data_IF_613888449157
#
_entry.id   IF_613888449157
#
_cell.length_a   1.000
_cell.length_b   1.000
_cell.length_c   1.000
_cell.angle_alpha   90.00
_cell.angle_beta   90.00
_cell.angle_gamma   90.00
#
_symmetry.space_group_name_H-M   'P 1'
#
loop_
_entity.id
_entity.type
_entity.pdbx_description
1 polymer ?
#
# COMPACT_ATOMS: atom_id res chain seq x y z
N UNK A 1 27.99 9.33 -3.62
CA UNK A 1 27.30 7.94 -3.01
C UNK A 1 26.35 8.51 -3.02
N UNK A 2 25.06 7.13 -4.23
CA UNK A 2 23.75 7.39 -3.84
C UNK A 2 23.41 6.26 -2.34
N UNK A 3 22.45 6.87 -1.49
CA UNK A 3 22.26 5.45 -0.66
C UNK A 3 21.42 4.18 -0.99
N UNK A 4 21.64 3.12 -0.98
CA UNK A 4 21.39 1.95 -1.35
C UNK A 4 20.10 1.73 -0.77
N UNK A 5 18.98 1.86 -1.62
CA UNK A 5 17.41 1.93 -1.52
C UNK A 5 17.07 0.16 -0.75
N UNK A 6 16.62 0.38 0.34
CA UNK A 6 15.99 -0.46 1.14
C UNK A 6 15.15 -1.47 0.60
N UNK A 7 14.27 -0.26 -0.30
CA UNK A 7 13.26 -1.70 -1.14
C UNK A 7 13.86 -2.15 -2.27
N UNK A 8 14.12 -3.42 -2.06
CA UNK A 8 14.97 -4.03 -3.43
C UNK A 8 13.54 -4.75 -3.97
N UNK A 9 13.06 -4.51 -4.90
CA UNK A 9 12.43 -5.66 -5.52
C UNK A 9 13.61 -7.09 -6.34
N UNK A 10 12.99 -7.93 -6.00
CA UNK A 10 13.37 -9.29 -6.43
C UNK A 10 14.28 -9.92 -4.99
N UNK A 11 13.22 -10.18 -4.21
CA UNK A 11 13.57 -11.04 -2.83
C UNK A 11 12.37 -12.21 -2.60
N UNK A 12 12.60 -13.22 -4.01
CA UNK A 12 11.24 -14.39 -4.50
C UNK A 12 10.81 -15.00 -2.90
N UNK A 13 11.26 -15.06 -1.44
CA UNK A 13 11.00 -15.89 -0.77
C UNK A 13 10.58 -14.94 0.29
N UNK A 14 10.14 -13.56 0.42
CA UNK A 14 9.38 -13.37 1.22
C UNK A 14 8.20 -13.23 1.06
N UNK A 15 7.09 -12.46 1.28
CA UNK A 15 5.63 -12.03 1.19
C UNK A 15 5.82 -11.00 -0.11
N UNK A 16 4.74 -10.92 -0.38
CA UNK A 16 4.62 -9.36 -1.09
C UNK A 16 3.67 -8.68 -0.45
N UNK A 17 3.87 -7.56 -0.39
CA UNK A 17 2.27 -6.62 0.51
C UNK A 17 2.70 -5.25 -0.47
N UNK A 18 1.42 -5.37 -0.30
CA UNK A 18 0.60 -3.96 -1.05
C UNK A 18 0.23 -3.23 -0.23
N UNK A 19 0.33 -1.74 -0.84
CA UNK A 19 -0.18 -0.88 -0.35
C UNK A 19 -1.00 0.34 -0.91
N UNK A 20 -1.58 0.10 -0.90
CA UNK A 20 -3.08 1.34 -1.76
C UNK A 20 -2.16 2.83 -0.39
N UNK A 21 -2.85 4.24 -1.15
CA UNK A 21 -2.56 5.27 -1.11
C UNK A 21 -3.76 6.34 -0.64
N UNK A 22 -4.75 6.00 -1.52
CA UNK A 22 -6.24 7.29 -1.15
C UNK A 22 -6.62 6.24 -0.15
N UNK A 23 -7.43 6.82 0.45
CA UNK A 23 -8.36 5.73 1.82
C UNK A 23 -7.53 4.81 3.10
N UNK A 24 -5.74 4.82 2.58
CA UNK A 24 -5.22 4.68 3.46
C UNK A 24 -4.29 5.54 4.00
N UNK A 25 -3.48 5.90 3.06
CA UNK A 25 -2.03 6.69 3.59
C UNK A 25 -3.08 8.14 3.30
N UNK A 26 -3.45 8.57 3.04
CA UNK A 26 -4.59 9.47 2.91
C UNK A 26 -6.03 9.23 3.03
N UNK A 27 -6.69 9.79 4.35
CA UNK A 27 -7.67 9.48 4.56
C UNK A 27 -8.88 10.38 3.90
N UNK A 28 -8.89 10.13 2.95
CA UNK A 28 -9.81 11.35 1.56
C UNK A 28 -11.31 11.40 2.49
N UNK A 29 -11.92 10.13 3.09
CA UNK A 29 -13.20 10.28 3.51
C UNK A 29 -13.60 10.90 4.93
N UNK A 30 -11.98 11.26 5.79
CA UNK A 30 -12.86 11.93 6.91
C UNK A 30 -13.21 13.56 6.54
N UNK A 31 -13.85 13.83 7.50
CA UNK A 31 -14.81 15.12 6.87
C UNK A 31 -13.73 16.41 7.44
N UNK A 32 -12.47 15.73 8.07
CA UNK A 32 -11.72 17.16 8.47
C UNK A 32 -10.15 16.11 8.71
N UNK A 33 -9.14 16.91 8.96
CA UNK A 33 -7.97 16.44 8.68
C UNK A 33 -7.20 15.97 9.80
N UNK A 34 -7.75 14.49 10.19
CA UNK A 34 -7.07 13.89 10.94
C UNK A 34 -5.92 13.78 11.83
N UNK A 35 -6.34 13.70 13.00
CA UNK A 35 -4.77 14.23 14.42
C UNK A 35 -3.67 13.33 13.72
N UNK A 36 -2.18 14.26 13.97
CA UNK A 36 -1.37 13.75 13.43
C UNK A 36 -1.23 13.95 11.77
N UNK A 37 -2.31 13.77 10.83
CA UNK A 37 -1.86 14.52 9.46
C UNK A 37 -2.03 16.17 9.46
N UNK A 38 -1.35 16.05 8.20
CA UNK A 38 -0.68 17.20 7.61
C UNK A 38 -1.28 16.88 5.96
N UNK A 39 -1.94 18.44 5.54
CA UNK A 39 -2.55 18.49 4.05
C UNK A 39 -1.33 19.42 3.17
N UNK A 40 -1.72 18.66 1.76
CA UNK A 40 -0.71 19.34 0.87
C UNK A 40 -1.50 18.85 -0.49
N UNK A 41 -1.70 20.17 -1.31
CA UNK A 41 -2.01 20.29 -2.63
C UNK A 41 -0.59 19.73 -3.33
N UNK A 42 -0.89 18.53 -4.08
CA UNK A 42 0.20 17.64 -4.40
C UNK A 42 -0.06 18.08 -5.96
N UNK A 43 -1.91 18.08 -6.88
CA UNK A 43 -2.34 18.38 -8.25
C UNK A 43 -2.52 20.01 -7.97
N UNK A 44 -1.95 21.15 -8.75
CA UNK A 44 -2.65 22.00 -9.10
C UNK A 44 -4.35 22.05 -9.20
N UNK A 45 -5.20 22.83 -8.56
CA UNK A 45 -6.45 22.84 -8.62
C UNK A 45 -7.18 22.16 -8.13
N UNK A 46 -6.44 20.16 -7.58
CA UNK A 46 -7.28 20.07 -6.77
C UNK A 46 -7.37 19.62 -5.20
N UNK A 47 -8.14 19.28 -4.81
CA UNK A 47 -8.16 19.47 -3.08
C UNK A 47 -7.06 18.73 -2.23
N UNK A 48 -6.60 19.28 -1.35
CA UNK A 48 -5.47 18.65 -0.25
C UNK A 48 -5.18 17.16 0.13
N UNK A 49 -4.48 16.50 -0.52
CA UNK A 49 -3.71 15.16 0.24
C UNK A 49 -3.40 15.31 1.70
N UNK A 50 -3.52 14.30 2.18
CA UNK A 50 -3.27 14.26 4.07
C UNK A 50 -2.18 13.14 3.33
N UNK A 51 -1.30 13.18 4.33
CA UNK A 51 0.11 13.14 5.39
C UNK A 51 0.11 12.86 6.48
N UNK A 52 0.71 11.99 6.78
CA UNK A 52 1.36 11.15 8.39
C UNK A 52 2.83 11.24 8.06
N UNK A 53 3.91 11.52 8.96
CA UNK A 53 5.15 11.31 8.72
C UNK A 53 5.48 10.01 9.52
N UNK A 54 4.99 10.25 10.86
CA UNK A 54 4.70 8.56 11.53
C UNK A 54 4.51 7.56 10.40
N UNK A 55 4.08 7.49 9.30
CA UNK A 55 3.73 6.65 8.47
C UNK A 55 5.26 5.82 7.60
N UNK A 56 6.06 6.83 7.45
CA UNK A 56 7.55 6.75 7.15
C UNK A 56 7.92 5.52 7.81
N UNK A 57 8.22 5.19 9.18
CA UNK A 57 8.47 4.25 9.94
C UNK A 57 7.51 2.84 9.82
N UNK A 58 6.41 3.37 9.58
CA UNK A 58 5.52 1.65 9.27
C UNK A 58 5.92 1.22 7.88
N UNK A 59 6.05 1.86 6.65
CA UNK A 59 6.32 1.77 5.62
C UNK A 59 7.87 1.06 5.54
N UNK A 60 8.91 1.49 6.32
CA UNK A 60 10.31 0.54 6.56
C UNK A 60 9.96 -0.60 7.40
N UNK A 61 9.74 -0.40 8.12
CA UNK A 61 8.98 -2.12 9.13
C UNK A 61 8.69 -3.24 7.83
N UNK A 62 7.73 -2.44 7.54
CA UNK A 62 6.77 -3.42 6.42
C UNK A 62 7.84 -4.32 5.59
N UNK A 63 8.76 -3.01 5.04
CA UNK A 63 9.70 -3.14 4.19
C UNK A 63 10.44 -4.42 4.45
N UNK A 64 11.24 -4.57 5.64
CA UNK A 64 11.95 -5.22 6.57
C UNK A 64 10.86 -6.73 6.67
N UNK A 65 9.87 -6.50 6.89
CA UNK A 65 9.29 -7.80 6.86
C UNK A 65 8.85 -8.95 5.59
N UNK A 66 8.33 -7.56 4.16
CA UNK A 66 8.31 -8.42 2.86
C UNK A 66 8.49 -7.30 2.10
N UNK A 67 8.52 -7.96 0.72
CA UNK A 67 8.69 -6.90 -0.84
C UNK A 67 7.69 -5.76 -0.92
N UNK A 68 7.46 -4.71 -0.58
CA UNK A 68 6.77 -3.60 -0.30
C UNK A 68 6.42 -3.10 -2.11
N UNK A 69 5.25 -3.01 -2.33
CA UNK A 69 4.51 -2.46 -3.69
C UNK A 69 3.44 -1.93 -3.19
N UNK A 70 3.55 -0.45 -4.41
CA UNK A 70 2.35 0.19 -4.27
C UNK A 70 1.27 -0.57 -5.19
N UNK A 71 -0.09 -0.44 -4.89
CA UNK A 71 -0.84 -1.00 -5.19
C UNK A 71 -2.32 -0.13 -5.39
N UNK A 72 -1.88 1.38 -6.05
CA UNK A 72 -2.66 2.12 -6.10
C UNK A 72 -2.50 3.09 -7.57
N UNK A 73 -3.95 3.67 -7.41
CA UNK A 73 -4.29 4.57 -8.86
C UNK A 73 -3.31 5.68 -9.36
N UNK A 74 -2.73 5.81 -7.95
CA UNK A 74 -1.69 7.03 -8.18
C UNK A 74 -0.35 6.21 -9.35
N UNK A 75 0.18 5.45 -9.07
CA UNK A 75 0.95 4.86 -10.07
C UNK A 75 2.61 5.41 -9.19
N UNK A 76 3.19 5.97 -10.53
CA UNK A 76 4.41 6.58 -10.11
C UNK A 76 4.42 7.96 -9.11
N UNK A 77 3.18 8.54 -9.30
CA UNK A 77 2.94 9.52 -8.64
C UNK A 77 3.04 9.64 -7.65
N UNK A 78 2.88 8.64 -6.84
CA UNK A 78 3.31 8.41 -5.29
C UNK A 78 4.56 8.26 -5.14
N UNK A 79 5.37 8.10 -5.81
CA UNK A 79 6.88 7.80 -5.57
C UNK A 79 7.48 9.52 -5.71
N UNK A 80 6.81 9.79 -6.87
CA UNK A 80 7.41 11.47 -7.21
C UNK A 80 7.23 12.89 -5.94
N UNK A 81 5.92 11.85 -5.69
CA UNK A 81 4.92 13.58 -5.38
C UNK A 81 4.43 13.15 -3.58
N UNK A 82 4.36 11.94 -3.26
CA UNK A 82 3.70 11.48 -2.09
C UNK A 82 4.61 11.05 -1.09
N UNK A 83 5.57 10.45 -1.40
CA UNK A 83 6.64 9.77 -0.31
C UNK A 83 7.96 10.69 -0.02
N UNK A 84 8.31 11.50 -1.08
CA UNK A 84 9.11 13.03 -0.33
C UNK A 84 8.43 13.56 0.80
N UNK A 85 7.06 13.68 1.10
CA UNK A 85 7.05 14.25 2.19
C UNK A 85 6.93 13.68 3.56
N UNK A 86 7.41 11.99 3.56
CA UNK A 86 7.72 11.25 4.11
C UNK A 86 9.34 10.61 4.29
N UNK A 87 9.99 11.48 3.38
CA UNK A 87 11.27 11.15 3.69
C UNK A 87 11.72 9.30 3.00
N UNK A 88 10.88 8.92 2.40
CA UNK A 88 10.92 7.30 1.89
C UNK A 88 11.37 7.24 0.72
N UNK A 89 12.65 6.24 0.52
CA UNK A 89 13.02 6.08 -0.61
C UNK A 89 11.47 5.26 -2.03
N UNK A 90 11.85 5.42 -2.95
CA UNK A 90 10.66 5.17 -4.15
C UNK A 90 10.92 3.40 -4.09
N UNK A 91 9.32 3.13 -3.98
CA UNK A 91 9.02 1.38 -4.49
C UNK A 91 8.32 1.05 -5.64
N UNK A 92 8.54 -0.04 -5.32
CA UNK A 92 7.99 -0.61 -7.19
C UNK A 92 6.74 -0.62 -7.19
N UNK A 93 6.11 -0.16 -8.30
CA UNK A 93 4.31 0.30 -8.19
C UNK A 93 3.61 -1.02 -9.44
N UNK A 94 2.74 -1.54 -9.02
CA UNK A 94 1.95 -2.45 -10.09
C UNK A 94 1.28 -1.59 -10.60
N UNK A 95 1.40 -2.09 -12.12
CA UNK A 95 1.48 -1.47 -13.50
C UNK A 95 -0.47 -1.63 -13.05
N UNK A 96 -1.54 -0.47 -12.68
CA UNK A 96 -2.58 -0.31 -13.31
C UNK A 96 -3.14 0.45 -14.24
N UNK A 97 -4.79 0.14 -15.16
CA UNK A 97 -5.31 0.82 -15.72
C UNK A 97 -4.64 2.14 -15.60
N UNK A 98 -5.04 3.44 -15.97
CA UNK A 98 -5.27 5.01 -15.97
C UNK A 98 -6.35 5.50 -15.60
N UNK A 99 -6.50 6.22 -14.51
CA UNK A 99 -7.59 6.48 -13.88
C UNK A 99 -8.34 7.74 -14.73
N UNK A 100 -9.81 7.55 -14.55
CA UNK A 100 -10.94 6.53 -13.83
C UNK A 100 -10.59 5.33 -13.96
N UNK A 101 -10.73 3.99 -13.35
CA UNK A 101 -10.59 2.54 -13.48
C UNK A 101 -11.56 1.92 -12.44
N UNK A 102 -12.59 0.99 -12.75
CA UNK A 102 -13.44 0.43 -11.46
C UNK A 102 -12.20 -0.61 -10.57
N UNK A 103 -12.43 -0.22 -9.35
CA UNK A 103 -11.15 -0.94 -8.16
C UNK A 103 -11.13 -2.16 -8.56
N UNK A 104 -11.82 -3.31 -8.94
CA UNK A 104 -12.02 -4.35 -9.49
C UNK A 104 -10.60 -4.65 -10.57
N UNK A 105 -10.12 -3.94 -11.24
CA UNK A 105 -9.45 -3.84 -12.33
C UNK A 105 -8.17 -3.77 -11.70
N UNK A 106 -7.39 -3.49 -10.64
CA UNK A 106 -6.60 -3.73 -9.94
C UNK A 106 -6.09 -5.03 -9.45
N UNK A 107 -7.38 -5.76 -9.56
CA UNK A 107 -7.10 -7.63 -9.30
C UNK A 107 -6.31 -8.49 -10.24
N UNK A 108 -6.14 -8.11 -11.23
CA UNK A 108 -5.42 -9.04 -12.59
C UNK A 108 -3.88 -8.29 -11.99
N UNK A 109 -3.70 -6.91 -11.81
CA UNK A 109 -2.41 -6.81 -11.85
C UNK A 109 -1.69 -7.22 -10.67
N UNK A 110 -2.50 -6.94 -9.45
CA UNK A 110 -1.98 -7.36 -7.90
C UNK A 110 -1.96 -9.12 -8.04
N UNK A 111 -2.81 -9.66 -8.52
CA UNK A 111 -2.57 -11.27 -9.21
C UNK A 111 -0.96 -11.59 -9.60
N UNK A 112 -1.06 -10.88 -10.95
CA UNK A 112 0.08 -10.91 -11.77
C UNK A 112 1.80 -10.89 -10.73
N UNK A 113 1.53 -9.93 -10.04
CA UNK A 113 2.67 -9.19 -8.85
C UNK A 113 2.85 -10.32 -7.60
N UNK A 114 1.99 -10.57 -7.42
CA UNK A 114 1.77 -11.41 -6.22
C UNK A 114 2.26 -13.22 -6.13
N UNK A 115 2.24 -13.95 -8.10
CA UNK A 115 2.22 -15.01 -8.30
C UNK A 115 1.57 -16.35 -7.25
N UNK A 116 2.41 -16.51 -7.08
CA UNK A 116 2.31 -18.05 -6.20
C UNK A 116 3.10 -17.67 -4.93
N UNK A 117 3.75 -16.28 -4.42
CA UNK A 117 3.62 -16.16 -3.22
C UNK A 117 2.88 -15.69 -2.17
N UNK A 118 3.20 -15.64 -1.06
CA UNK A 118 1.93 -15.42 -0.17
C UNK A 118 2.08 -13.73 -0.10
N UNK A 119 0.56 -13.02 0.47
CA UNK A 119 0.60 -11.56 -0.09
C UNK A 119 -0.01 -11.25 0.91
N UNK A 120 0.43 -10.00 1.65
CA UNK A 120 -0.57 -8.93 1.85
C UNK A 120 -1.20 -7.66 1.04
N UNK A 121 -2.03 -7.33 1.33
CA UNK A 121 -2.77 -6.24 0.79
C UNK A 121 -3.89 -5.12 1.65
N UNK A 122 -3.21 -4.58 1.80
CA UNK A 122 -3.69 -2.75 2.59
C UNK A 122 -4.21 -1.97 1.49
N UNK A 123 -5.03 -1.97 1.41
CA UNK A 123 -6.47 -0.84 0.81
C UNK A 123 -7.95 -1.15 1.40
N UNK A 124 -8.49 0.36 1.07
CA UNK A 124 -9.71 0.37 1.57
C UNK A 124 -10.96 0.01 1.02
N UNK A 125 -10.45 -0.57 -0.49
CA UNK A 125 -11.68 -1.21 -1.22
C UNK A 125 -11.36 -2.27 -1.91
N UNK A 126 -10.91 -2.84 -1.03
CA UNK A 126 -11.23 -4.90 -1.16
C UNK A 126 -12.74 -4.85 -1.93
N UNK A 127 -12.87 -4.93 -3.12
CA UNK A 127 -14.40 -5.44 -3.66
C UNK A 127 -14.50 -6.78 -3.87
N UNK A 128 -15.61 -7.09 -4.19
CA UNK A 128 -16.04 -8.27 -4.33
C UNK A 128 -15.07 -9.33 -5.08
N UNK A 129 -14.75 -8.96 -6.42
CA UNK A 129 -13.81 -9.31 -7.26
C UNK A 129 -12.53 -9.75 -6.33
N UNK A 130 -11.36 -8.89 -5.33
CA UNK A 130 -10.99 -8.87 -4.62
C UNK A 130 -10.73 -10.11 -3.44
N UNK A 131 -11.82 -10.06 -2.88
CA UNK A 131 -12.20 -10.62 -2.06
C UNK A 131 -12.10 -12.37 -2.48
N UNK A 132 -12.64 -12.51 -3.46
CA UNK A 132 -12.44 -13.77 -3.92
C UNK A 132 -11.47 -14.19 -4.64
N UNK A 133 -10.53 -13.08 -5.30
CA UNK A 133 -9.72 -13.99 -5.80
C UNK A 133 -8.40 -14.15 -4.19
N UNK A 134 -8.68 -13.27 -3.29
CA UNK A 134 -8.32 -13.43 -1.97
C UNK A 134 -7.89 -15.28 -1.38
N UNK A 135 -9.63 -15.52 -1.28
CA UNK A 135 -9.69 -16.29 -0.95
C UNK A 135 -9.58 -18.20 -1.63
N UNK A 136 -9.57 -17.98 -3.21
CA UNK A 136 -9.16 -18.59 -3.89
C UNK A 136 -7.43 -18.75 -3.92
N UNK A 137 -6.63 -18.27 -3.54
CA UNK A 137 -5.27 -18.39 -3.75
C UNK A 137 -5.15 -19.73 -2.76
N UNK A 138 -4.34 -20.80 -3.50
CA UNK A 138 -3.37 -21.98 -2.46
C UNK A 138 -2.35 -21.38 -1.64
N UNK A 139 -1.96 -20.45 -1.41
CA UNK A 139 -0.87 -20.07 -1.13
C UNK A 139 -1.77 -18.60 0.18
N UNK A 140 -0.54 -18.50 1.13
CA UNK A 140 -1.38 -17.59 2.02
C UNK A 140 -1.92 -16.43 1.63
N UNK A 141 -2.63 -15.79 1.79
CA UNK A 141 -3.29 -14.24 1.52
C UNK A 141 -4.03 -13.56 2.67
N UNK A 142 -3.65 -12.45 3.12
CA UNK A 142 -4.09 -11.04 4.34
C UNK A 142 -5.17 -9.94 3.07
N UNK A 143 -6.14 -9.58 3.82
CA UNK A 143 -6.45 -8.96 3.23
C UNK A 143 -6.77 -7.84 4.46
N UNK A 144 -6.37 -6.51 4.40
CA UNK A 144 -6.34 -5.55 5.49
C UNK A 144 -7.10 -4.24 4.79
N UNK A 145 -8.57 -4.34 5.14
CA UNK A 145 -9.38 -3.58 4.85
C UNK A 145 -8.92 -1.90 5.55
N UNK A 146 -8.80 -1.16 5.42
CA UNK A 146 -8.88 0.04 6.05
C UNK A 146 -9.84 1.14 5.85
N UNK A 147 -9.72 1.75 7.09
CA UNK A 147 -11.51 2.54 6.58
C UNK A 147 -10.89 3.88 6.61
N UNK A 148 -11.08 4.05 4.96
CA UNK A 148 -11.05 5.53 4.28
C UNK A 148 -11.20 6.75 5.50
N UNK A 149 -12.20 6.79 6.53
CA UNK A 149 -12.27 7.92 7.60
C UNK A 149 -11.58 7.75 8.83
N UNK A 150 -10.68 6.64 8.80
CA UNK A 150 -9.63 6.69 10.31
C UNK A 150 -8.11 6.99 9.52
N UNK A 151 -8.05 5.95 8.40
CA UNK A 151 -6.62 6.05 7.46
C UNK A 151 -5.84 4.86 7.77
N UNK A 152 -4.84 4.76 7.64
CA UNK A 152 -3.87 3.52 8.20
C UNK A 152 -3.91 3.78 9.58
N UNK A 153 -3.65 2.59 10.56
CA UNK A 153 -3.14 2.98 11.91
C UNK A 153 -2.29 1.84 12.37
N UNK A 154 -1.49 2.07 13.75
CA UNK A 154 -0.41 1.19 14.06
C UNK A 154 -0.90 -0.06 14.45
N UNK A 155 -2.47 -1.02 14.55
CA UNK A 155 -3.18 -1.66 14.20
C UNK A 155 -2.71 -2.36 12.99
N UNK A 156 -3.03 -2.34 12.20
CA UNK A 156 -3.17 -2.97 10.83
C UNK A 156 -1.66 -2.95 10.32
N UNK A 157 -0.53 -2.18 10.70
CA UNK A 157 0.76 -2.72 10.55
C UNK A 157 1.32 -4.00 11.42
N UNK A 158 0.87 -4.16 12.74
CA UNK A 158 1.04 -4.98 13.48
C UNK A 158 0.35 -5.79 13.20
N UNK A 159 -0.51 -6.65 12.40
CA UNK A 159 -1.33 -7.63 11.65
C UNK A 159 -0.46 -7.94 10.75
N UNK A 160 -0.08 -6.85 9.65
CA UNK A 160 0.58 -7.41 8.65
C UNK A 160 1.90 -8.25 9.04
N UNK A 161 2.46 -7.87 10.20
CA UNK A 161 4.25 -7.91 10.83
C UNK A 161 4.09 -9.46 11.51
N UNK A 162 2.79 -9.37 12.27
CA UNK A 162 2.38 -10.67 12.51
C UNK A 162 2.19 -11.68 11.57
N UNK A 163 1.55 -11.14 10.74
CA UNK A 163 1.00 -12.43 9.86
C UNK A 163 2.31 -12.72 9.05
N UNK A 164 3.58 -11.45 8.23
CA UNK A 164 4.72 -11.97 7.88
C UNK A 164 5.62 -13.19 8.79
N UNK A 165 5.43 -12.72 9.49
CA UNK A 165 6.00 -13.39 10.62
C UNK A 165 5.64 -15.24 10.91
N UNK A 166 3.89 -15.15 10.93
CA UNK A 166 3.79 -16.55 11.31
C UNK A 166 3.90 -17.70 9.30
N UNK A 167 4.48 -16.82 8.53
CA UNK A 167 4.77 -17.67 7.24
C UNK A 167 6.01 -18.54 7.70
N UNK A 168 5.34 -20.32 6.91
CA UNK A 168 6.43 -21.04 6.56
C UNK A 168 7.81 -20.59 6.37
N UNK A 169 8.95 -20.81 6.42
CA UNK A 169 10.46 -20.51 6.12
C UNK A 169 10.47 -21.17 4.95
#
# INVERSE_FOLDING_TARGET
MRPLNPHRAGRPDLPVIFLDLDGVLNPFAAPTCPDGYQERVLFDGEDPQRYCVAHADWIRELAVAGELWWATGWGEDANELYLPLLGVGPLPVVVVPPVPFDPELKVPAVAAVAADRPAAWIDDDHTAVGRRWAAARPVPTLLVSIDPTLGWTRSDVDRVLTWAASLPR
#
